data_IF_897224916573
#
_entry.id   IF_897224916573
#
_cell.length_a   1.000
_cell.length_b   1.000
_cell.length_c   1.000
_cell.angle_alpha   90.00
_cell.angle_beta   90.00
_cell.angle_gamma   90.00
#
_symmetry.space_group_name_H-M   'P 1'
#
loop_
_entity.id
_entity.type
_entity.pdbx_description
1 polymer ?
#
# COMPACT_ATOMS: atom_id res chain seq x y z
N UNK A 1 -3.61 9.14 -8.13
CA UNK A 1 -3.60 8.81 -6.31
C UNK A 1 -5.27 8.64 -6.21
N UNK A 2 -5.90 7.89 -5.94
CA UNK A 2 -6.86 8.01 -5.32
C UNK A 2 -7.95 7.94 -4.12
N UNK A 3 -8.25 8.96 -3.54
CA UNK A 3 -8.80 8.58 -2.10
C UNK A 3 -10.18 8.75 -2.30
N UNK A 4 -11.02 8.07 -1.18
CA UNK A 4 -12.30 7.91 -0.80
C UNK A 4 -12.78 9.66 -0.23
N UNK A 5 -13.64 9.95 -1.06
CA UNK A 5 -14.35 11.70 -0.23
C UNK A 5 -14.67 11.88 0.88
N UNK A 6 -15.40 10.65 1.67
CA UNK A 6 -15.88 10.18 2.67
C UNK A 6 -15.15 10.25 4.14
N UNK A 7 -14.23 9.32 3.84
CA UNK A 7 -13.76 8.96 4.98
C UNK A 7 -11.53 9.03 4.66
N UNK A 8 -11.80 9.76 3.37
CA UNK A 8 -10.12 10.27 2.99
C UNK A 8 -9.32 8.67 2.93
N UNK A 9 -9.39 7.24 3.06
CA UNK A 9 -8.84 6.04 2.75
C UNK A 9 -8.62 6.08 1.35
N UNK A 10 -6.94 6.16 1.02
CA UNK A 10 -6.37 5.79 -0.62
C UNK A 10 -7.40 4.24 -0.77
N UNK A 11 -7.53 4.23 -1.58
CA UNK A 11 -7.68 2.92 -2.41
C UNK A 11 -7.33 2.55 -3.80
N UNK A 12 -6.43 3.49 -4.76
CA UNK A 12 -5.87 2.83 -5.62
C UNK A 12 -5.05 4.07 -6.10
N UNK A 13 -4.14 3.71 -7.15
CA UNK A 13 -3.49 4.79 -8.09
C UNK A 13 -2.89 3.97 -9.18
N UNK A 14 -3.17 4.73 -10.54
CA UNK A 14 -2.40 4.17 -11.49
C UNK A 14 -0.91 4.36 -11.52
N UNK A 15 -0.04 3.32 -11.59
CA UNK A 15 1.26 3.40 -11.28
C UNK A 15 2.24 4.20 -11.72
N UNK A 16 3.19 5.33 -11.67
CA UNK A 16 3.81 5.35 -12.41
C UNK A 16 4.78 5.41 -13.26
N UNK A 17 5.66 4.15 -13.10
CA UNK A 17 6.77 3.74 -13.29
C UNK A 17 6.59 2.57 -14.59
N UNK A 18 4.63 2.11 -14.33
CA UNK A 18 3.86 1.52 -15.69
C UNK A 18 2.97 1.88 -15.52
N UNK A 19 2.54 2.52 -16.79
CA UNK A 19 1.15 2.70 -16.53
C UNK A 19 -0.03 2.00 -17.22
N UNK A 20 0.38 0.97 -17.55
CA UNK A 20 -0.69 0.04 -18.26
C UNK A 20 -1.33 -0.69 -16.42
N UNK A 21 -1.10 -0.44 -15.33
CA UNK A 21 -1.15 -0.96 -14.22
C UNK A 21 -1.54 -0.48 -13.34
N UNK A 22 -2.57 -0.63 -12.59
CA UNK A 22 -2.98 0.01 -10.65
C UNK A 22 -2.24 -0.54 -9.71
N UNK A 23 -1.80 0.30 -8.95
CA UNK A 23 -1.90 -0.17 -7.77
C UNK A 23 -2.63 -0.13 -6.53
N UNK A 24 -3.51 -1.10 -6.13
CA UNK A 24 -4.56 -1.36 -5.04
C UNK A 24 -4.41 -1.18 -3.61
N UNK A 25 -5.01 -0.82 -2.99
CA UNK A 25 -4.94 -1.21 -1.37
C UNK A 25 -5.98 -2.06 -1.38
N UNK A 26 -5.07 -3.40 -0.71
CA UNK A 26 -5.61 -4.19 -0.42
C UNK A 26 -6.44 -4.60 0.73
N UNK A 27 -6.65 -3.13 1.64
CA UNK A 27 -7.24 -3.34 2.81
C UNK A 27 -8.59 -2.90 2.83
N UNK A 28 -9.05 -2.65 1.37
CA UNK A 28 -10.20 -2.50 0.71
C UNK A 28 -10.87 -3.41 0.28
N UNK A 29 -10.28 -4.38 0.06
CA UNK A 29 -10.82 -5.91 -0.34
C UNK A 29 -11.69 -6.61 0.49
N UNK A 30 -12.95 -7.13 -0.24
CA UNK A 30 -13.69 -7.71 1.12
C UNK A 30 -12.82 -9.19 1.52
N UNK A 31 -13.11 -9.65 2.38
CA UNK A 31 -12.41 -10.89 2.73
C UNK A 31 -10.89 -11.05 3.07
N UNK A 32 -10.42 -9.79 2.47
CA UNK A 32 -8.72 -10.10 2.94
C UNK A 32 -8.45 -8.95 4.09
N UNK A 33 -7.53 -9.81 4.89
CA UNK A 33 -6.88 -9.05 5.91
C UNK A 33 -5.26 -8.98 5.47
N UNK A 34 -5.27 -7.34 5.82
CA UNK A 34 -3.77 -7.18 5.02
C UNK A 34 -2.64 -7.98 6.04
N UNK A 35 -2.58 -8.07 7.40
CA UNK A 35 -1.58 -8.30 8.53
C UNK A 35 -2.05 -10.26 8.31
N UNK A 36 -2.19 -10.64 7.92
CA UNK A 36 -2.49 -12.48 7.70
C UNK A 36 -1.95 -12.89 6.67
N UNK A 37 -1.63 -11.36 5.55
CA UNK A 37 -0.95 -12.08 4.39
C UNK A 37 0.52 -12.62 4.40
N UNK A 38 0.89 -13.65 4.02
CA UNK A 38 2.14 -14.75 4.25
C UNK A 38 3.07 -13.39 2.92
N UNK A 39 4.30 -13.75 3.33
CA UNK A 39 5.83 -13.20 2.16
C UNK A 39 5.55 -11.50 2.02
N UNK A 40 4.74 -10.82 2.83
CA UNK A 40 4.87 -9.33 2.76
C UNK A 40 5.52 -8.76 3.92
N UNK A 41 7.06 -7.89 3.74
CA UNK A 41 7.42 -7.41 4.85
C UNK A 41 6.26 -6.28 5.84
N UNK A 42 6.43 -6.35 7.15
CA UNK A 42 5.75 -4.78 7.93
C UNK A 42 7.13 -3.82 7.81
N UNK A 43 6.35 -2.59 7.72
CA UNK A 43 7.29 -1.64 7.93
C UNK A 43 6.68 -0.64 9.45
N UNK A 44 7.85 -0.42 9.75
CA UNK A 44 7.84 0.24 10.92
C UNK A 44 6.80 1.28 11.10
N UNK A 45 7.29 2.43 10.25
CA UNK A 45 6.96 3.36 9.97
C UNK A 45 7.76 4.75 10.47
N UNK A 46 8.46 4.32 11.26
CA UNK A 46 9.78 5.45 12.27
C UNK A 46 10.79 5.17 11.19
N UNK A 47 11.44 3.96 11.23
CA UNK A 47 13.07 3.77 10.07
C UNK A 47 12.60 3.45 8.96
N UNK A 48 13.29 4.30 8.00
CA UNK A 48 13.26 4.37 6.66
C UNK A 48 14.30 3.18 6.47
N UNK A 49 14.08 2.46 5.50
CA UNK A 49 14.99 1.19 5.36
C UNK A 49 16.12 1.42 4.72
N UNK A 50 16.35 2.75 3.97
CA UNK A 50 17.39 3.11 3.37
C UNK A 50 18.45 3.60 4.56
N UNK A 51 17.76 4.17 5.60
CA UNK A 51 18.16 5.00 6.57
C UNK A 51 19.07 4.29 7.46
N UNK A 52 19.08 2.77 7.38
CA UNK A 52 20.19 2.11 8.09
C UNK A 52 21.57 1.98 7.09
N UNK A 53 22.56 2.49 7.10
CA UNK A 53 23.79 2.52 6.56
C UNK A 53 23.97 0.96 6.37
N UNK A 54 24.58 -0.05 5.50
CA UNK A 54 25.37 -0.90 5.62
C UNK A 54 26.46 -1.20 6.25
#
# INVERSE_FOLDING_TARGET
HFFCSNCGIYTHHKMRSNPNMYGINVACLEGVKPFELENVDINDGENHPLDQKK
#
